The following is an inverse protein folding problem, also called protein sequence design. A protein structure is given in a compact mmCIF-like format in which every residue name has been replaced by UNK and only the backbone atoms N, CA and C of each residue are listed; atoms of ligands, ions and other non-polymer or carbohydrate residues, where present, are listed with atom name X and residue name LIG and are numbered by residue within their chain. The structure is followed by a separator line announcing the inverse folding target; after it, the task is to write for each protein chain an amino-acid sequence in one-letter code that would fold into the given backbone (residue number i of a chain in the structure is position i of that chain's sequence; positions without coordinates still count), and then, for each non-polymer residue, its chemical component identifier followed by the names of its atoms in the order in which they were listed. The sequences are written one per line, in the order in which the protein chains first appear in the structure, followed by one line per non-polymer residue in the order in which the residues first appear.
data_IF_887105066489
#
_entry.id   IF_887105066489
#
_cell.length_a   1.000
_cell.length_b   1.000
_cell.length_c   1.000
_cell.angle_alpha   90.00
_cell.angle_beta   90.00
_cell.angle_gamma   90.00
#
_symmetry.space_group_name_H-M   'P 1'
#
loop_
_entity.id
_entity.type
_entity.pdbx_description
1 polymer ?
#
# COMPACT_ATOMS: atom_id res chain seq x y z
N UNK A 1 5.08 -27.13 17.12
CA UNK A 1 6.14 -27.59 15.35
C UNK A 1 5.87 -26.78 14.48
N UNK A 2 6.90 -26.12 13.97
CA UNK A 2 7.03 -25.10 12.94
C UNK A 2 6.49 -25.73 11.54
N UNK A 3 6.09 -26.40 11.64
CA UNK A 3 5.35 -26.81 9.85
C UNK A 3 4.03 -26.21 10.58
N UNK A 4 3.24 -26.97 11.66
CA UNK A 4 2.23 -26.39 12.23
C UNK A 4 1.97 -25.16 11.90
N UNK A 5 2.71 -23.99 12.89
CA UNK A 5 2.80 -22.50 13.16
C UNK A 5 2.69 -22.15 11.58
N UNK A 6 3.12 -22.64 10.55
CA UNK A 6 3.14 -21.99 9.11
C UNK A 6 1.89 -22.02 8.57
N UNK A 7 1.05 -23.27 8.96
CA UNK A 7 -0.18 -23.49 8.41
C UNK A 7 -1.12 -22.31 8.67
N UNK A 8 -0.70 -22.51 10.07
CA UNK A 8 -1.87 -22.14 10.83
C UNK A 8 -1.77 -20.11 11.05
N UNK A 9 -0.81 -20.05 10.69
CA UNK A 9 -0.35 -18.34 10.07
C UNK A 9 -0.83 -17.90 8.59
N UNK A 10 -0.64 -19.28 7.66
CA UNK A 10 -1.14 -18.59 6.63
C UNK A 10 -2.88 -18.64 6.73
N UNK A 11 -3.21 -19.51 7.37
CA UNK A 11 -4.74 -19.95 7.88
C UNK A 11 -5.39 -18.70 7.88
N UNK A 12 -4.78 -18.11 9.27
CA UNK A 12 -5.15 -17.13 9.74
C UNK A 12 -5.34 -15.78 8.70
N UNK A 13 -4.10 -15.82 8.56
CA UNK A 13 -4.24 -14.60 7.07
C UNK A 13 -5.21 -15.14 6.10
N UNK A 14 -5.47 -16.02 5.41
CA UNK A 14 -6.70 -16.31 4.95
C UNK A 14 -8.01 -15.61 5.31
N UNK A 15 -8.45 -16.31 6.59
CA UNK A 15 -9.81 -15.92 7.31
C UNK A 15 -10.17 -14.77 7.62
N UNK A 16 -8.67 -13.74 7.89
CA UNK A 16 -8.68 -12.17 8.31
C UNK A 16 -8.84 -11.62 6.77
N UNK A 17 -8.67 -12.06 5.40
CA UNK A 17 -8.84 -11.09 4.32
C UNK A 17 -9.94 -11.76 3.78
N UNK A 18 -10.60 -12.94 3.91
CA UNK A 18 -11.87 -13.83 3.17
C UNK A 18 -13.23 -13.42 4.01
N UNK A 19 -13.06 -13.25 5.26
CA UNK A 19 -14.01 -13.50 6.37
C UNK A 19 -13.57 -12.08 7.38
N UNK A 20 -13.44 -10.72 7.26
CA UNK A 20 -13.02 -10.12 8.40
C UNK A 20 -14.47 -10.01 8.81
N UNK A 21 -14.21 -9.68 10.17
CA UNK A 21 -15.29 -9.52 11.09
C UNK A 21 -16.36 -7.98 11.15
N UNK A 22 -15.37 -7.11 9.98
CA UNK A 22 -15.73 -5.95 9.86
C UNK A 22 -15.58 -5.21 8.39
N UNK A 23 -16.33 -4.43 7.56
CA UNK A 23 -16.08 -3.92 6.56
C UNK A 23 -15.05 -3.29 6.27
N UNK A 24 -13.92 -2.84 6.94
CA UNK A 24 -12.84 -2.09 6.78
C UNK A 24 -11.81 -2.92 6.93
N UNK A 25 -11.63 -4.21 7.16
CA UNK A 25 -10.44 -5.27 6.68
C UNK A 25 -10.60 -5.96 5.64
N UNK A 26 -9.40 -6.76 5.19
CA UNK A 26 -9.54 -7.70 4.07
C UNK A 26 -9.74 -7.15 2.86
N UNK A 27 -10.22 -7.88 1.90
CA UNK A 27 -10.94 -7.87 0.33
C UNK A 27 -12.11 -6.71 1.10
N UNK A 28 -12.94 -6.94 1.75
CA UNK A 28 -14.27 -6.07 2.07
C UNK A 28 -13.75 -4.46 2.74
N UNK A 29 -12.49 -4.32 2.99
CA UNK A 29 -11.60 -3.20 3.17
C UNK A 29 -11.83 -2.02 1.67
N UNK A 30 -10.75 -2.92 1.15
CA UNK A 30 -10.22 -2.67 -0.09
C UNK A 30 -11.53 -2.25 -1.08
N UNK A 31 -12.57 -3.01 -1.47
CA UNK A 31 -13.87 -2.56 -1.61
C UNK A 31 -14.31 -1.19 -0.93
N UNK A 32 -14.79 -1.64 0.18
CA UNK A 32 -15.04 -0.44 0.55
C UNK A 32 -14.35 0.98 0.38
N UNK A 33 -13.20 0.81 0.92
CA UNK A 33 -11.87 2.32 0.27
C UNK A 33 -12.19 2.19 -1.09
N UNK A 34 -12.08 1.69 -2.09
CA UNK A 34 -12.41 1.40 -3.79
C UNK A 34 -13.80 2.50 -3.78
N UNK A 35 -14.62 2.08 -3.16
CA UNK A 35 -16.46 2.70 -3.12
C UNK A 35 -16.21 4.46 -2.48
N UNK A 36 -15.03 4.40 -1.70
CA UNK A 36 -14.99 5.65 -1.08
C UNK A 36 -13.95 7.15 -1.82
N UNK A 37 -13.28 6.63 -1.89
CA UNK A 37 -11.86 7.17 -2.73
C UNK A 37 -12.50 8.33 -4.12
N UNK A 38 -13.22 7.90 -4.73
CA UNK A 38 -14.27 8.83 -5.75
C UNK A 38 -15.11 10.28 -4.85
N UNK A 39 -14.97 9.78 -3.85
CA UNK A 39 -15.47 10.91 -2.52
C UNK A 39 -15.36 11.45 -2.01
N UNK A 40 -13.74 11.42 -1.89
CA UNK A 40 -12.62 11.75 -0.78
C UNK A 40 -13.16 13.79 -1.36
N UNK A 41 -12.89 14.18 -2.48
CA UNK A 41 -13.16 15.52 -3.01
C UNK A 41 -14.10 16.24 -2.35
N UNK A 42 -15.42 15.67 -1.91
CA UNK A 42 -16.63 16.03 -1.24
C UNK A 42 -16.52 15.75 0.02
N UNK A 43 -16.26 14.97 0.88
CA UNK A 43 -15.80 14.53 2.16
C UNK A 43 -14.95 15.29 3.35
N UNK A 44 -13.66 15.46 2.03
CA UNK A 44 -12.58 16.09 2.58
C UNK A 44 -12.20 17.87 1.79
N UNK A 45 -11.31 18.47 2.58
CA UNK A 45 -10.76 19.38 2.22
C UNK A 45 -9.91 20.37 2.43
N UNK A 46 -9.21 20.90 1.91
CA UNK A 46 -8.01 21.71 2.57
C UNK A 46 -6.64 20.57 2.21
N UNK A 47 -5.87 20.09 3.58
CA UNK A 47 -5.05 19.45 4.18
C UNK A 47 -5.11 18.06 4.86
N UNK A 48 -6.93 17.83 4.75
CA UNK A 48 -7.17 16.94 4.89
C UNK A 48 -7.64 15.86 3.93
N UNK A 49 -7.74 16.63 2.49
CA UNK A 49 -7.86 15.78 1.06
C UNK A 49 -6.55 15.52 0.54
N UNK A 50 -5.56 16.51 0.67
CA UNK A 50 -4.07 15.84 0.57
C UNK A 50 -3.70 15.00 1.45
N UNK A 51 -3.76 14.95 2.79
CA UNK A 51 -4.01 14.18 3.70
C UNK A 51 -4.38 12.21 3.58
N UNK A 52 -5.61 12.33 2.75
CA UNK A 52 -5.87 10.91 1.88
C UNK A 52 -4.68 10.54 1.26
N UNK A 53 -4.54 11.46 0.42
CA UNK A 53 -3.04 10.95 -1.00
C UNK A 53 -2.29 10.72 -0.07
N UNK A 54 -1.43 11.28 0.63
CA UNK A 54 -0.08 10.95 1.33
C UNK A 54 -0.08 10.03 2.28
N UNK A 55 -1.02 9.86 3.06
CA UNK A 55 -1.16 8.57 4.11
C UNK A 55 -1.53 6.96 3.35
N UNK A 56 -2.15 7.15 1.69
CA UNK A 56 -1.71 6.03 1.06
C UNK A 56 -0.53 5.85 0.86
N UNK A 57 -0.14 6.75 -0.05
CA UNK A 57 1.21 6.28 -0.20
C UNK A 57 2.49 6.21 0.67
N UNK A 58 2.18 6.79 2.43
CA UNK A 58 2.95 6.23 3.25
C UNK A 58 2.85 5.06 3.78
N UNK A 59 1.33 4.78 3.92
CA UNK A 59 1.06 3.35 4.28
C UNK A 59 1.33 1.94 3.44
N UNK A 60 1.39 2.15 2.06
CA UNK A 60 1.66 1.48 0.99
C UNK A 60 3.74 1.35 0.76
N UNK A 61 4.24 2.52 0.82
CA UNK A 61 5.63 1.97 0.43
C UNK A 61 6.42 2.38 1.66
N UNK A 62 6.44 2.93 2.53
CA UNK A 62 7.29 3.86 3.60
C UNK A 62 6.85 3.58 4.93
N UNK A 63 5.98 3.23 5.22
CA UNK A 63 4.92 2.69 6.59
C UNK A 63 5.64 1.67 7.39
N UNK A 64 6.63 1.26 7.65
CA UNK A 64 7.19 -0.27 7.51
C UNK A 64 7.10 -0.99 6.97
N UNK A 65 6.40 -1.41 5.74
CA UNK A 65 5.63 -2.35 4.95
C UNK A 65 6.55 -2.90 3.95
N UNK A 66 8.17 -2.80 3.93
CA UNK A 66 9.02 -3.23 3.16
C UNK A 66 8.85 -2.66 2.19
N UNK A 67 7.76 -1.82 1.56
CA UNK A 67 7.13 -1.57 0.03
C UNK A 67 6.07 -2.24 -0.05
N UNK A 68 5.23 -1.44 -1.04
CA UNK A 68 4.00 -2.49 -1.77
C UNK A 68 3.09 -3.15 -1.04
N UNK A 69 2.72 -2.63 0.32
CA UNK A 69 2.00 -3.34 1.12
C UNK A 69 2.20 -4.58 2.08
N UNK A 70 3.24 -4.70 2.10
CA UNK A 70 4.19 -5.97 2.66
C UNK A 70 4.13 -7.49 1.72
N UNK A 71 3.46 -6.92 0.48
CA UNK A 71 3.26 -8.38 -0.67
C UNK A 71 4.50 -9.14 -0.75
N UNK A 72 5.84 -8.42 -0.94
CA UNK A 72 7.38 -8.60 -1.39
C UNK A 72 7.49 -10.06 -0.22
N UNK A 73 6.92 -9.42 0.69
CA UNK A 73 7.55 -10.15 1.80
C UNK A 73 7.07 -11.49 2.07
N UNK A 74 5.56 -11.32 2.21
CA UNK A 74 4.38 -12.13 2.41
C UNK A 74 4.54 -13.31 1.01
N UNK A 75 5.14 -13.00 0.11
CA UNK A 75 5.25 -13.88 -1.65
C UNK A 75 6.82 -14.41 -0.75
N UNK A 76 7.47 -13.87 -0.41
CA UNK A 76 8.76 -14.47 0.09
C UNK A 76 8.62 -15.74 0.63
N UNK A 77 7.74 -15.02 2.27
CA UNK A 77 7.35 -16.38 3.30
C UNK A 77 6.84 -17.57 2.42
N UNK A 78 5.69 -17.10 1.57
CA UNK A 78 5.31 -18.50 0.94
C UNK A 78 6.12 -19.21 0.19
N UNK A 79 7.20 -18.69 -1.06
CA UNK A 79 8.52 -19.60 -1.14
C UNK A 79 9.00 -20.26 -0.13
N UNK A 80 9.53 -19.93 1.25
CA UNK A 80 10.06 -20.40 2.06
C UNK A 80 9.39 -21.26 2.68
N UNK A 81 7.81 -21.34 2.56
CA UNK A 81 6.80 -22.43 2.95
C UNK A 81 6.82 -23.28 2.37
N UNK A 82 6.90 -23.08 1.18
CA UNK A 82 6.85 -24.00 -0.25
C UNK A 82 7.53 -24.97 -0.04
N UNK A 83 8.92 -24.59 0.66
CA UNK A 83 10.46 -25.53 1.10
C UNK A 83 9.98 -26.57 2.18
N UNK A 84 9.75 -25.72 3.56
CA UNK A 84 9.45 -26.21 4.93
C UNK A 84 8.56 -27.33 4.65
N UNK A 85 6.76 -26.89 3.85
CA UNK A 85 5.94 -27.85 4.12
C UNK A 85 6.05 -28.84 3.00
N UNK A 86 7.00 -29.23 2.42
CA UNK A 86 7.24 -30.10 0.87
C UNK A 86 5.94 -29.81 0.21
N UNK A 87 5.61 -28.33 -0.14
CA UNK A 87 4.05 -27.81 -1.28
C UNK A 87 4.58 -26.99 -1.89
N UNK A 88 5.03 -27.56 -3.26
CA UNK A 88 5.13 -26.62 -4.34
C UNK A 88 4.10 -25.78 -4.96
N UNK A 89 2.94 -26.03 -4.88
CA UNK A 89 1.75 -25.48 -5.00
C UNK A 89 1.53 -23.79 -4.63
N UNK A 90 2.43 -23.70 -3.31
CA UNK A 90 2.64 -22.47 -2.36
C UNK A 90 3.21 -21.08 -3.47
N UNK A 91 3.67 -21.60 -4.44
CA UNK A 91 4.50 -20.80 -5.29
C UNK A 91 3.47 -20.09 -6.34
N UNK A 92 2.42 -20.43 -6.91
CA UNK A 92 1.60 -19.88 -7.14
C UNK A 92 0.76 -18.81 -6.68
N UNK A 93 0.15 -18.70 -5.45
CA UNK A 93 -0.20 -17.71 -4.51
C UNK A 93 0.65 -16.41 -4.89
N UNK A 94 2.15 -17.19 -4.15
CA UNK A 94 3.06 -16.10 -4.41
C UNK A 94 3.81 -15.58 -5.28
N UNK A 95 3.60 -15.81 -6.94
CA UNK A 95 3.46 -15.28 -7.77
C UNK A 95 2.55 -14.24 -7.83
N UNK A 96 1.41 -14.71 -7.55
CA UNK A 96 0.29 -13.44 -7.57
C UNK A 96 0.28 -12.56 -6.63
N UNK A 97 0.96 -12.88 -4.95
CA UNK A 97 1.29 -11.68 -4.23
C UNK A 97 2.33 -10.52 -4.80
N UNK A 98 3.34 -11.17 -5.74
CA UNK A 98 4.40 -10.27 -6.34
C UNK A 98 4.00 -9.38 -7.46
N UNK A 99 2.80 -9.82 -8.18
CA UNK A 99 1.66 -9.29 -9.12
C UNK A 99 1.03 -8.27 -8.21
N UNK A 100 0.33 -8.25 -7.14
CA UNK A 100 -0.26 -7.60 -6.14
C UNK A 100 0.60 -6.53 -6.08
N UNK A 101 2.26 -6.65 -5.65
CA UNK A 101 2.93 -5.76 -5.18
C UNK A 101 2.97 -4.51 -5.89
N UNK A 102 3.61 -5.22 -7.40
CA UNK A 102 3.59 -3.97 -8.34
C UNK A 102 2.07 -2.98 -8.50
N UNK A 103 1.47 -3.72 -8.03
CA UNK A 103 -0.36 -2.97 -8.29
C UNK A 103 -0.41 -1.87 -7.27
N UNK A 104 -0.11 -2.79 -6.33
CA UNK A 104 0.16 -1.42 -4.64
C UNK A 104 0.81 -0.80 -4.68
N UNK A 105 1.91 -0.99 -5.63
CA UNK A 105 3.17 0.58 -5.74
C UNK A 105 2.31 1.37 -6.96
N UNK A 106 1.76 0.75 -7.93
CA UNK A 106 0.87 1.75 -8.84
C UNK A 106 0.04 2.44 -8.17
N UNK A 107 -1.02 2.12 -7.31
CA UNK A 107 -1.73 3.01 -6.07
C UNK A 107 -1.33 3.85 -5.48
N UNK A 108 -0.05 3.56 -4.93
CA UNK A 108 0.98 4.86 -4.19
C UNK A 108 1.33 5.52 -5.53
N UNK A 109 1.60 5.45 -6.32
CA UNK A 109 1.81 6.54 -7.04
C UNK A 109 0.98 7.16 -8.04
N UNK A 110 -0.01 6.57 -7.81
CA UNK A 110 -1.17 7.16 -8.41
C UNK A 110 -1.85 8.20 -7.26
N UNK A 111 -1.38 7.78 -6.24
CA UNK A 111 -1.69 8.94 -4.86
C UNK A 111 -0.70 10.16 -5.16
N UNK A 112 0.37 9.79 -5.48
CA UNK A 112 0.78 11.45 -5.86
C UNK A 112 1.24 11.36 -7.20
N UNK A 113 0.67 11.49 -8.10
CA UNK A 113 1.06 11.11 -9.33
C UNK A 113 2.51 12.22 -10.17
N UNK A 114 3.14 11.54 -11.11
CA UNK A 114 3.79 12.38 -11.98
C UNK A 114 3.57 13.86 -12.40
N UNK A 115 2.50 14.32 -13.15
CA UNK A 115 1.26 14.89 -14.12
C UNK A 115 1.72 15.97 -12.61
N UNK A 116 1.60 15.61 -11.85
CA UNK A 116 1.89 17.24 -10.44
C UNK A 116 2.81 17.34 -10.27
N UNK A 117 3.67 18.12 -10.57
CA UNK A 117 4.86 18.76 -10.24
C UNK A 117 5.33 18.32 -8.68
N UNK A 118 4.74 18.99 -8.02
CA UNK A 118 4.83 19.35 -6.36
C UNK A 118 4.62 17.74 -6.06
N UNK A 119 3.54 17.25 -6.24
CA UNK A 119 3.38 15.63 -5.74
C UNK A 119 4.50 14.96 -5.88
N UNK A 120 4.64 14.74 -7.35
CA UNK A 120 6.11 13.90 -7.50
C UNK A 120 7.00 14.96 -6.66
N UNK A 121 7.36 15.65 -6.22
CA UNK A 121 8.64 16.56 -5.78
C UNK A 121 8.06 15.40 -3.68
N UNK A 122 7.18 15.64 -4.08
CA UNK A 122 6.99 14.93 -1.85
C UNK A 122 6.88 13.79 -2.20
N UNK A 123 6.64 12.65 -3.25
CA UNK A 123 6.78 11.70 -3.45
C UNK A 123 8.30 11.21 -3.61
N UNK A 124 9.11 12.11 -4.07
CA UNK A 124 10.47 11.80 -3.94
C UNK A 124 11.30 12.20 -2.50
N UNK A 125 10.93 13.47 -1.85
CA UNK A 125 11.46 13.59 -0.37
C UNK A 125 10.55 12.28 0.62
N UNK A 126 9.86 12.18 0.55
CA UNK A 126 9.13 11.04 1.54
C UNK A 126 10.11 10.13 1.73
N UNK A 127 10.90 9.56 0.23
CA UNK A 127 11.43 8.35 -0.23
C UNK A 127 13.00 8.64 0.16
N UNK A 128 13.66 9.69 -0.03
CA UNK A 128 14.38 10.60 0.29
C UNK A 128 14.70 10.55 2.22
N UNK A 129 13.38 10.71 2.76
CA UNK A 129 13.29 11.05 4.00
C UNK A 129 13.16 9.68 4.84
N UNK A 130 12.51 9.19 4.29
CA UNK A 130 12.27 7.26 4.66
C UNK A 130 14.01 6.39 4.56
N UNK A 131 14.62 7.01 3.74
CA UNK A 131 15.91 6.24 3.45
C UNK A 131 16.92 6.78 4.50
N UNK A 132 17.23 8.25 4.63
CA UNK A 132 17.86 8.92 6.06
C UNK A 132 17.59 8.28 7.00
N UNK A 133 16.27 7.89 7.78
CA UNK A 133 15.90 6.96 8.97
C UNK A 133 16.01 5.71 8.89
N UNK A 134 16.20 5.05 7.41
CA UNK A 134 16.43 3.69 7.78
C UNK A 134 17.77 3.46 7.98
N UNK A 135 18.62 4.51 7.44
CA UNK A 135 20.63 4.17 7.33
C UNK A 135 20.88 4.33 8.89
N UNK A 136 19.71 5.36 10.20
CA UNK A 136 20.28 5.80 11.25
C UNK A 136 21.29 6.25 11.63
N UNK A 137 21.79 6.87 10.90
CA UNK A 137 23.03 7.52 11.01
C UNK A 137 22.98 8.88 11.96
N UNK A 138 24.20 9.13 12.78
CA UNK A 138 24.50 10.32 13.60
C UNK A 138 24.25 11.65 12.48
N UNK A 139 23.67 12.78 12.80
CA UNK A 139 23.68 13.90 12.30
C UNK A 139 22.92 14.27 11.15
N UNK A 140 22.26 13.22 11.01
CA UNK A 140 20.75 13.75 9.46
C UNK A 140 19.66 14.06 10.19
N UNK A 141 19.66 14.73 11.11
CA UNK A 141 18.39 15.69 11.71
C UNK A 141 18.04 16.76 11.22
N UNK A 142 19.20 17.56 10.72
CA UNK A 142 18.93 18.84 10.12
C UNK A 142 18.57 18.67 8.54
N UNK A 143 19.15 17.55 7.46
CA UNK A 143 18.94 17.43 7.19
C UNK A 143 17.19 16.85 6.51
N UNK A 144 16.46 16.08 7.26
CA UNK A 144 15.11 15.49 7.62
C UNK A 144 14.45 16.84 8.00
N UNK A 145 14.84 17.94 8.90
CA UNK A 145 14.37 19.03 9.21
C UNK A 145 13.61 19.89 7.62
N UNK A 146 15.04 20.12 7.11
CA UNK A 146 15.19 21.00 5.56
C UNK A 146 14.14 20.16 4.86
N UNK A 147 14.14 18.69 4.48
CA UNK A 147 12.97 17.64 3.74
C UNK A 147 11.51 18.00 4.52
N UNK A 148 11.41 18.13 5.68
CA UNK A 148 9.71 18.12 6.07
C UNK A 148 9.64 20.21 5.62
N UNK A 149 10.03 20.84 6.14
CA UNK A 149 10.30 22.45 5.55
C UNK A 149 9.55 22.31 4.21
N UNK A 150 10.55 21.81 3.28
CA UNK A 150 10.28 21.53 1.87
C UNK A 150 8.75 20.69 1.31
N UNK A 151 8.52 19.80 2.53
CA UNK A 151 7.54 19.15 2.00
C UNK A 151 6.49 20.24 2.68
N UNK A 152 6.07 20.94 3.56
CA UNK A 152 5.19 21.76 4.18
C UNK A 152 5.04 22.94 2.98
N UNK A 153 5.80 23.51 2.51
CA UNK A 153 5.51 24.61 1.30
C UNK A 153 4.88 23.92 0.27
N UNK A 154 5.43 22.64 -0.60
CA UNK A 154 4.81 22.18 -1.45
C UNK A 154 3.40 21.53 -0.89
N UNK A 155 2.71 20.80 0.37
CA UNK A 155 1.68 20.93 0.01
C UNK A 155 0.64 22.37 0.52
N UNK A 156 1.74 23.08 1.16
CA UNK A 156 0.66 24.58 0.64
C UNK A 156 0.41 24.65 -0.36
N UNK A 157 0.66 24.73 -1.69
CA UNK A 157 0.74 24.89 -3.27
C UNK A 157 -0.77 24.04 -3.61
N UNK A 158 -0.69 22.55 -3.54
CA UNK A 158 -1.11 21.69 -4.07
C UNK A 158 -2.58 21.51 -3.11
N UNK A 159 -2.94 22.23 -2.24
CA UNK A 159 -4.30 22.32 -1.00
C UNK A 159 -5.24 22.98 -2.41
N UNK A 160 -4.75 24.22 -3.20
CA UNK A 160 -5.94 24.46 -3.78
C UNK A 160 -6.15 23.88 -5.26
N UNK A 161 -5.45 22.99 -5.79
CA UNK A 161 -5.23 22.52 -6.68
C UNK A 161 -6.06 20.66 -6.95
N UNK A 162 -6.14 20.59 -5.66
CA UNK A 162 -6.66 19.07 -5.67
C UNK A 162 -8.33 19.13 -5.84
N UNK A 163 -9.02 20.27 -5.12
CA UNK A 163 -10.43 20.31 -5.40
C UNK A 163 -11.13 19.97 -6.77
N UNK A 164 -10.13 20.94 -7.74
CA UNK A 164 -10.40 20.92 -9.14
C UNK A 164 -10.27 19.80 -10.03
N UNK A 165 -9.54 18.73 -9.56
CA UNK A 165 -8.51 17.29 -10.56
C UNK A 165 -9.47 16.06 -9.99
N UNK A 166 -10.91 15.84 -10.21
CA UNK A 166 -11.73 14.66 -9.61
C UNK A 166 -10.95 13.14 -10.38
N UNK A 167 -10.44 13.59 -11.40
CA UNK A 167 -10.18 12.80 -12.64
C UNK A 167 -9.14 11.62 -11.13
N UNK A 168 -8.25 12.33 -10.69
CA UNK A 168 -7.38 11.49 -9.60
C UNK A 168 -8.14 10.51 -9.05
N UNK A 169 -9.11 11.22 -8.54
CA UNK A 169 -9.38 10.43 -7.58
C UNK A 169 -10.25 8.89 -7.90
N UNK A 170 -10.62 9.02 -9.61
CA UNK A 170 -11.57 7.61 -10.60
C UNK A 170 -10.15 7.03 -10.52
N UNK A 171 -8.77 7.28 -10.80
CA UNK A 171 -7.73 6.64 -11.43
C UNK A 171 -7.17 6.01 -10.50
N UNK A 172 -7.79 6.56 -9.30
CA UNK A 172 -7.07 5.73 -7.50
C UNK A 172 -8.02 4.74 -7.01
N UNK A 173 -9.56 4.48 -8.17
CA UNK A 173 -10.07 3.69 -7.24
C UNK A 173 -9.92 2.89 -8.41
N UNK A 174 -9.83 2.97 -9.64
CA UNK A 174 -9.43 1.87 -10.76
C UNK A 174 -8.19 1.21 -10.41
N UNK A 175 -7.58 1.76 -9.98
CA UNK A 175 -6.27 0.65 -9.60
C UNK A 175 -6.35 -0.17 -8.57
N UNK A 176 -7.01 0.42 -6.99
CA UNK A 176 -7.76 -0.13 -5.88
C UNK A 176 -8.59 -1.73 -6.86
N UNK A 177 -9.40 -1.36 -7.48
CA UNK A 177 -10.55 -1.83 -8.10
C UNK A 177 -9.19 -3.24 -8.91
N UNK A 178 -8.60 -3.06 -9.61
CA UNK A 178 -7.57 -3.53 -10.15
C UNK A 178 -6.56 -4.60 -9.11
N UNK A 179 -6.42 -3.93 -7.84
CA UNK A 179 -5.46 -5.00 -6.92
C UNK A 179 -6.28 -5.23 -5.93
N UNK A 180 -7.84 -5.42 -5.66
CA UNK A 180 -8.73 -6.29 -5.10
C UNK A 180 -9.23 -7.57 -5.78
N UNK A 181 -8.97 -7.40 -7.42
CA UNK A 181 -9.49 -9.01 -7.80
C UNK A 181 -8.04 -9.91 -8.21
N UNK A 182 -6.74 -9.13 -8.35
CA UNK A 182 -5.72 -9.85 -7.71
C UNK A 182 -4.90 -10.63 -6.60
N UNK A 183 -5.90 -9.34 -5.46
CA UNK A 183 -5.67 -10.05 -4.42
C UNK A 183 -7.09 -11.27 -3.52
N UNK A 184 -8.26 -10.76 -4.44
CA UNK A 184 -9.10 -12.00 -4.29
C UNK A 184 -8.69 -13.00 -4.86
N UNK A 185 -8.23 -13.29 -6.16
CA UNK A 185 -7.70 -14.48 -6.92
C UNK A 185 -6.39 -15.27 -5.37
N UNK A 186 -5.72 -14.40 -5.42
CA UNK A 186 -4.33 -14.98 -4.40
C UNK A 186 -4.68 -15.45 -3.31
N UNK A 187 -5.56 -15.02 -2.65
CA UNK A 187 -6.37 -15.44 -1.08
C UNK A 187 -7.28 -16.42 -1.45
N UNK A 188 -7.95 -16.64 -2.49
CA UNK A 188 -8.82 -17.59 -2.44
C UNK A 188 -8.12 -19.06 -3.12
N UNK A 189 -7.28 -18.73 -3.88
CA UNK A 189 -6.13 -20.05 -4.11
C UNK A 189 -5.20 -20.54 -2.89
N UNK A 190 -5.03 -19.39 -1.81
CA UNK A 190 -3.87 -20.25 -1.03
C UNK A 190 -4.84 -20.57 -0.21
N UNK A 191 -5.89 -20.01 -0.08
CA UNK A 191 -7.19 -20.81 1.15
C UNK A 191 -7.70 -22.30 0.87
N UNK A 192 -7.19 -22.55 -0.41
CA UNK A 192 -7.74 -24.16 -0.77
C UNK A 192 -6.32 -24.66 -0.88
N UNK A 193 -5.14 -24.24 -0.58
CA UNK A 193 -3.85 -25.42 -0.29
C UNK A 193 -3.28 -25.43 0.85
N UNK A 194 -4.17 -24.85 2.18
CA UNK A 194 -3.80 -25.14 3.41
C UNK A 194 -5.30 -25.63 3.49
#
# INVERSE_FOLDING_TARGET
DLKECIKDGIKECCDVMLRPPIKNIGLSGMQKWAGLVPKWNKQFKGMNLLGCLLNTFIYIEIGGTGGSAFRPMYAKFLRESAEILEKPELNQPAELFEKSAAIWSKIASAALPDEIQELKKIRQLLFQKNKIFEEQKTDTIEEMKEINIEINRLTKKVVNYLQENPSLFINLQQKISDCYETEKQAFILLSRLI
#
